data_IF_330563303943
#
_entry.id   IF_330563303943
#
_cell.length_a   1.000
_cell.length_b   1.000
_cell.length_c   1.000
_cell.angle_alpha   90.00
_cell.angle_beta   90.00
_cell.angle_gamma   90.00
#
_symmetry.space_group_name_H-M   'P 1'
#
loop_
_entity.id
_entity.type
_entity.pdbx_description
1 polymer ?
#
# COMPACT_ATOMS: atom_id res chain seq x y z
N UNK A 1 13.75 -28.33 -25.61
CA UNK A 1 13.84 -27.03 -26.52
C UNK A 1 12.91 -27.42 -26.97
N UNK A 2 11.96 -26.42 -26.35
CA UNK A 2 10.59 -25.50 -26.75
C UNK A 2 10.90 -24.12 -27.76
N UNK A 3 10.80 -24.53 -29.07
CA UNK A 3 10.70 -23.59 -29.59
C UNK A 3 9.59 -22.19 -28.93
N UNK A 4 9.59 -21.39 -29.03
CA UNK A 4 9.14 -19.67 -28.60
C UNK A 4 8.36 -19.70 -30.19
N UNK A 5 7.38 -19.94 -30.13
CA UNK A 5 7.06 -19.74 -31.86
C UNK A 5 6.67 -17.74 -31.89
N UNK A 6 7.26 -17.48 -32.75
CA UNK A 6 6.99 -15.91 -33.43
C UNK A 6 5.66 -15.32 -33.41
N UNK A 7 4.88 -14.38 -32.42
CA UNK A 7 3.53 -14.17 -32.57
C UNK A 7 3.46 -12.99 -33.71
N UNK A 8 2.93 -13.79 -34.76
CA UNK A 8 3.03 -12.57 -35.68
C UNK A 8 1.41 -11.89 -36.13
N UNK A 9 0.93 -11.11 -35.09
CA UNK A 9 0.01 -10.41 -35.56
C UNK A 9 0.31 -8.94 -36.11
N UNK A 10 -0.15 -9.51 -37.60
CA UNK A 10 0.07 -7.66 -37.96
C UNK A 10 -0.84 -6.61 -37.48
N UNK A 11 -0.59 -5.93 -36.43
CA UNK A 11 -1.06 -4.05 -37.11
C UNK A 11 -2.44 -4.13 -36.39
N UNK A 12 -2.80 -4.08 -35.40
CA UNK A 12 -3.64 -3.37 -34.53
C UNK A 12 -2.72 -2.40 -34.17
N UNK A 13 -2.63 -1.32 -34.41
CA UNK A 13 -1.91 -0.15 -33.73
C UNK A 13 -3.15 0.35 -31.95
N UNK A 14 -2.44 -0.33 -31.22
CA UNK A 14 -2.81 -0.31 -29.84
C UNK A 14 -3.35 0.81 -29.56
N UNK A 15 -4.80 1.06 -28.92
CA UNK A 15 -4.96 2.18 -28.64
C UNK A 15 -4.21 3.07 -27.43
N UNK A 16 -4.01 4.35 -27.06
CA UNK A 16 -3.23 4.72 -26.00
C UNK A 16 -4.35 4.72 -24.42
N UNK A 17 -4.14 4.23 -24.17
CA UNK A 17 -4.85 4.54 -22.60
C UNK A 17 -3.86 5.85 -21.95
N UNK A 18 -5.17 5.95 -21.07
CA UNK A 18 -5.14 7.14 -20.07
C UNK A 18 -5.29 6.91 -19.00
N UNK A 19 -4.76 7.40 -17.56
CA UNK A 19 -5.47 7.48 -16.56
C UNK A 19 -4.62 8.53 -15.54
N UNK A 20 -5.77 9.03 -15.02
CA UNK A 20 -5.83 10.52 -14.40
C UNK A 20 -5.50 10.04 -12.82
N UNK A 21 -4.92 10.52 -11.92
CA UNK A 21 -4.30 10.12 -10.82
C UNK A 21 -4.46 11.75 -10.49
N UNK A 22 -4.32 11.60 -8.89
CA UNK A 22 -5.03 13.38 -8.01
C UNK A 22 -4.41 13.08 -6.90
N UNK A 23 -3.88 13.63 -5.82
CA UNK A 23 -3.76 13.85 -4.84
C UNK A 23 -3.56 15.16 -4.31
N UNK A 24 -3.81 15.69 -2.48
CA UNK A 24 -3.34 16.58 -2.03
C UNK A 24 -2.23 16.15 -0.80
N UNK A 25 -1.97 17.29 -0.65
CA UNK A 25 -0.31 17.64 0.21
C UNK A 25 -0.13 16.43 0.80
N UNK A 26 0.49 15.59 0.99
CA UNK A 26 0.59 14.63 1.76
C UNK A 26 1.22 14.56 3.44
N UNK A 27 1.99 15.79 3.22
CA UNK A 27 2.60 16.57 4.75
C UNK A 27 1.01 16.79 5.54
N UNK A 28 0.43 16.96 5.29
CA UNK A 28 -0.93 17.88 5.83
C UNK A 28 -1.15 16.35 6.72
N UNK A 29 -1.87 15.28 5.74
CA UNK A 29 -2.02 14.14 6.83
C UNK A 29 -1.33 14.05 7.32
N UNK A 30 0.14 13.78 7.18
CA UNK A 30 1.39 12.86 8.09
C UNK A 30 1.32 13.87 9.16
N UNK A 31 0.80 15.23 9.24
CA UNK A 31 1.24 16.30 10.02
C UNK A 31 0.39 15.86 11.83
N UNK A 32 -0.70 15.60 10.92
CA UNK A 32 -2.02 14.76 11.97
C UNK A 32 -2.18 13.31 12.72
N UNK A 33 -0.95 12.66 12.00
CA UNK A 33 -0.56 11.34 12.25
C UNK A 33 -0.41 11.16 13.57
N UNK A 34 0.48 12.43 14.08
CA UNK A 34 1.04 12.20 16.12
C UNK A 34 0.37 12.55 16.91
N UNK A 35 -1.04 13.33 16.21
CA UNK A 35 -2.11 14.00 17.45
C UNK A 35 -3.61 13.24 17.13
N UNK A 36 -3.56 11.76 17.09
CA UNK A 36 -4.23 11.23 16.59
C UNK A 36 -3.40 9.64 17.47
N UNK A 37 -4.40 8.80 17.89
CA UNK A 37 -4.27 7.51 17.97
C UNK A 37 -4.05 7.24 16.52
N UNK A 38 -3.09 5.79 16.26
CA UNK A 38 -3.64 4.86 15.13
C UNK A 38 -4.66 4.68 14.55
N UNK A 39 -5.34 3.96 15.26
CA UNK A 39 -7.18 3.69 14.87
C UNK A 39 -7.43 4.49 14.52
N UNK A 40 -7.62 5.93 15.07
CA UNK A 40 -8.36 7.03 15.05
C UNK A 40 -7.83 7.86 13.22
N UNK A 41 -6.40 7.85 13.40
CA UNK A 41 -6.36 8.49 12.37
C UNK A 41 -6.27 7.40 10.68
N UNK A 42 -6.36 5.63 10.90
CA UNK A 42 -6.79 5.13 9.83
C UNK A 42 -8.12 5.66 9.74
N UNK A 43 -9.41 5.57 10.51
CA UNK A 43 -10.79 6.07 10.73
C UNK A 43 -10.60 6.80 9.91
N UNK A 44 -9.86 8.01 10.24
CA UNK A 44 -10.42 9.33 9.16
C UNK A 44 -9.93 9.36 8.09
N UNK A 45 -8.96 8.87 7.54
CA UNK A 45 -8.42 8.46 6.28
C UNK A 45 -9.75 7.82 5.39
N UNK A 46 -10.58 6.43 5.94
CA UNK A 46 -11.30 5.64 5.40
C UNK A 46 -12.52 6.17 5.04
N UNK A 47 -12.75 7.63 6.37
CA UNK A 47 -14.23 8.43 6.10
C UNK A 47 -14.23 10.05 5.45
N UNK A 48 -12.59 9.73 4.69
CA UNK A 48 -11.88 11.05 4.01
C UNK A 48 -12.04 12.51 4.56
N UNK A 49 -11.68 12.46 5.94
CA UNK A 49 -11.18 13.32 6.69
C UNK A 49 -9.95 13.84 6.62
N UNK A 50 -8.97 12.77 6.31
CA UNK A 50 -7.63 12.79 5.91
C UNK A 50 -7.65 12.41 4.48
N UNK A 51 -6.94 13.42 3.91
CA UNK A 51 -6.71 12.95 2.25
C UNK A 51 -6.11 11.42 2.66
N UNK A 52 -6.63 10.65 1.26
CA UNK A 52 -5.70 8.90 0.99
C UNK A 52 -4.28 9.36 0.88
N UNK A 53 -3.05 8.67 1.15
CA UNK A 53 -1.55 8.95 0.91
C UNK A 53 -1.93 9.12 -0.93
N UNK A 54 -0.96 9.90 -1.69
CA UNK A 54 -0.76 9.57 -2.85
C UNK A 54 -0.08 8.06 -3.56
N UNK A 55 0.23 6.89 -2.61
CA UNK A 55 0.29 5.95 -2.90
C UNK A 55 -0.67 5.08 -3.47
N UNK A 56 -1.88 4.95 -2.32
CA UNK A 56 -2.97 4.92 -2.39
C UNK A 56 -3.93 4.94 -3.74
N UNK A 57 -3.59 6.25 -4.23
CA UNK A 57 -4.06 6.93 -5.25
C UNK A 57 -3.52 6.66 -6.63
N UNK A 58 -2.53 6.60 -6.86
CA UNK A 58 -1.71 5.92 -7.34
C UNK A 58 -1.90 4.39 -8.26
N UNK A 59 -1.87 3.54 -6.90
CA UNK A 59 -2.54 2.12 -7.38
C UNK A 59 -4.30 1.78 -7.41
N UNK A 60 -4.64 2.94 -6.72
CA UNK A 60 -6.03 2.75 -7.21
C UNK A 60 -6.45 2.01 -5.74
N UNK A 61 -5.60 1.30 -4.36
CA UNK A 61 -6.39 0.61 -3.64
C UNK A 61 -6.61 1.90 -2.29
N UNK A 62 -7.49 1.01 -1.37
CA UNK A 62 -8.57 1.77 0.10
C UNK A 62 -8.53 0.84 1.29
N UNK A 63 -8.98 1.54 1.85
CA UNK A 63 -8.86 0.75 3.33
C UNK A 63 -10.39 0.29 3.39
N UNK A 64 -10.28 -1.08 3.13
CA UNK A 64 -11.93 -1.48 3.42
C UNK A 64 -12.64 -2.29 4.83
N UNK A 65 -11.70 -2.54 5.97
CA UNK A 65 -11.88 -2.74 7.40
C UNK A 65 -11.00 -2.65 7.80
N UNK A 66 -11.05 -2.13 8.92
CA UNK A 66 -10.16 -1.71 10.04
C UNK A 66 -10.51 -2.40 11.58
N UNK A 67 -10.11 -2.92 12.36
CA UNK A 67 -10.01 -3.35 13.50
C UNK A 67 -9.01 -3.04 14.41
N UNK A 68 -8.58 -2.91 15.51
CA UNK A 68 -7.36 -3.31 16.06
C UNK A 68 -6.57 -3.90 16.02
N UNK A 69 -5.09 -4.02 15.14
CA UNK A 69 -4.09 -4.91 15.11
C UNK A 69 -5.04 -5.72 13.83
N UNK A 70 -5.99 -5.33 13.05
CA UNK A 70 -6.25 -5.94 11.93
C UNK A 70 -6.43 -4.69 11.24
N UNK A 71 -5.84 -4.92 9.49
CA UNK A 71 -6.42 -3.71 8.90
C UNK A 71 -6.94 -4.91 7.23
N UNK A 72 -7.46 -4.15 6.63
CA UNK A 72 -7.89 -4.91 5.00
C UNK A 72 -8.30 -3.52 4.08
N UNK A 73 -7.35 -3.91 3.23
CA UNK A 73 -7.08 -2.93 2.24
C UNK A 73 -7.77 -3.86 0.83
N UNK A 74 -8.45 -3.09 0.16
CA UNK A 74 -9.31 -3.65 -1.37
C UNK A 74 -8.27 -2.94 -2.55
N UNK A 75 -8.45 -3.58 -3.70
CA UNK A 75 -7.59 -3.48 -4.90
C UNK A 75 -8.11 -3.67 -6.02
N UNK A 76 -8.93 -2.83 -7.05
CA UNK A 76 -9.24 -3.40 -8.51
C UNK A 76 -8.26 -3.67 -9.44
N UNK A 77 -8.07 -4.45 -10.02
CA UNK A 77 -7.02 -5.21 -10.66
C UNK A 77 -7.77 -4.26 -12.17
N UNK A 78 -6.60 -3.83 -12.71
CA UNK A 78 -6.38 -3.11 -13.96
C UNK A 78 -4.95 -3.59 -14.97
N UNK A 79 -5.46 -3.37 -16.16
CA UNK A 79 -4.05 -3.32 -17.00
C UNK A 79 -2.81 -2.40 -16.37
N UNK A 80 -3.34 -1.73 -16.13
CA UNK A 80 -1.92 -0.62 -15.54
C UNK A 80 -1.40 -0.47 -14.52
N UNK A 81 -1.08 -2.16 -13.64
CA UNK A 81 -0.75 -2.58 -13.00
C UNK A 81 0.36 -3.93 -13.40
N UNK A 82 0.11 -4.19 -14.97
CA UNK A 82 0.49 -5.38 -15.07
C UNK A 82 2.20 -5.10 -15.69
N UNK A 83 3.00 -6.59 -15.68
CA UNK A 83 4.21 -6.14 -15.60
C UNK A 83 4.59 -6.79 -17.28
N UNK A 84 5.94 -6.44 -18.11
CA UNK A 84 5.74 -6.73 -19.65
C UNK A 84 5.73 -8.18 -19.89
N UNK A 85 5.00 -9.43 -18.68
CA UNK A 85 5.45 -10.67 -19.12
C UNK A 85 3.35 -10.76 -18.79
N UNK A 86 2.47 -9.62 -18.70
CA UNK A 86 0.94 -9.92 -19.13
C UNK A 86 0.68 -10.52 -17.22
N UNK A 87 0.82 -9.99 -16.10
CA UNK A 87 0.25 -9.97 -14.81
C UNK A 87 0.90 -8.95 -13.89
N UNK A 88 -0.06 -8.57 -12.96
CA UNK A 88 -0.08 -7.88 -12.26
C UNK A 88 1.30 -8.07 -11.95
N UNK A 89 1.85 -6.88 -11.59
CA UNK A 89 3.81 -6.68 -11.20
C UNK A 89 3.73 -6.96 -9.82
N UNK A 90 4.70 -7.70 -9.59
CA UNK A 90 4.89 -8.34 -7.91
C UNK A 90 5.06 -6.96 -6.81
N UNK A 91 5.51 -6.10 -7.06
CA UNK A 91 5.39 -4.83 -6.40
C UNK A 91 4.12 -4.25 -5.72
N UNK A 92 3.27 -4.69 -6.82
CA UNK A 92 1.87 -4.18 -6.26
C UNK A 92 1.23 -5.14 -5.08
N UNK A 93 1.56 -6.73 -4.97
CA UNK A 93 1.60 -7.14 -4.04
C UNK A 93 2.23 -6.95 -2.72
N UNK A 94 3.26 -6.22 -2.82
CA UNK A 94 4.36 -5.55 -2.14
C UNK A 94 4.30 -4.81 -1.28
N UNK A 95 3.30 -3.72 -2.05
CA UNK A 95 2.91 -2.18 -1.69
C UNK A 95 1.21 -2.47 -0.98
N UNK A 96 0.45 -3.52 -1.74
CA UNK A 96 -0.61 -3.62 -1.06
C UNK A 96 -0.34 -3.98 0.54
N UNK A 97 0.53 -5.39 0.72
CA UNK A 97 0.57 -5.94 2.22
C UNK A 97 1.35 -5.45 3.25
N UNK A 98 2.54 -4.39 2.69
CA UNK A 98 3.11 -3.51 3.07
C UNK A 98 2.37 -2.38 3.35
N UNK A 99 0.97 -2.20 3.40
CA UNK A 99 0.31 -0.94 3.62
C UNK A 99 -0.67 -1.49 4.25
N UNK A 100 -1.35 -2.93 4.30
CA UNK A 100 -2.10 -3.85 5.30
C UNK A 100 -1.28 -3.61 6.56
N UNK A 101 -0.41 -4.87 6.39
CA UNK A 101 0.56 -4.80 7.82
C UNK A 101 0.72 -3.58 8.84
N UNK A 102 1.62 -3.01 8.00
CA UNK A 102 1.76 -1.34 8.48
C UNK A 102 0.77 -0.87 9.44
N UNK A 103 -0.54 -0.66 8.25
CA UNK A 103 -1.55 -0.18 9.29
C UNK A 103 -2.35 -0.78 10.13
N UNK A 104 -2.65 -2.54 10.12
CA UNK A 104 -2.19 -3.09 10.70
C UNK A 104 -1.60 -2.89 12.59
N UNK A 105 -0.60 -2.31 12.32
CA UNK A 105 0.47 -2.53 13.20
C UNK A 105 0.20 -1.05 13.80
N UNK A 106 -0.12 -0.24 13.28
CA UNK A 106 -0.07 1.59 13.29
C UNK A 106 -1.95 1.47 14.27
N UNK A 107 -2.86 0.58 13.76
CA UNK A 107 -4.21 0.98 14.47
C UNK A 107 -3.86 0.43 15.67
N UNK A 108 -2.53 -0.40 16.50
CA UNK A 108 -2.00 -0.12 17.60
C UNK A 108 -1.55 0.70 18.47
N UNK A 109 -1.34 1.39 17.66
CA UNK A 109 -0.05 2.78 18.82
C UNK A 109 -0.89 3.67 19.19
N UNK A 110 -0.08 4.27 19.80
CA UNK A 110 -0.95 5.45 21.05
C UNK A 110 -0.62 6.71 20.25
N UNK A 111 -1.32 7.74 21.11
CA UNK A 111 -0.78 9.03 20.55
C UNK A 111 0.53 9.41 20.36
N UNK A 112 1.21 9.92 19.63
CA UNK A 112 2.46 10.31 19.19
C UNK A 112 3.55 9.33 19.00
N UNK A 113 2.79 7.86 19.00
CA UNK A 113 3.77 6.99 17.78
C UNK A 113 3.78 6.78 16.71
N UNK A 114 4.82 6.50 16.19
CA UNK A 114 4.89 6.15 14.93
C UNK A 114 5.33 5.03 14.41
N UNK A 115 5.69 4.31 12.91
CA UNK A 115 5.99 2.56 12.90
C UNK A 115 7.12 3.15 12.02
N UNK A 116 8.02 2.13 11.46
CA UNK A 116 8.57 2.34 10.41
C UNK A 116 8.71 0.85 9.89
N UNK A 117 8.60 0.47 8.91
CA UNK A 117 8.88 -1.51 8.11
C UNK A 117 10.72 -1.10 7.92
N UNK A 118 10.83 -2.05 8.66
CA UNK A 118 12.36 -2.29 8.98
C UNK A 118 12.89 -4.04 8.01
N UNK A 119 11.41 -4.72 7.24
CA UNK A 119 11.59 -5.82 6.57
C UNK A 119 10.19 -6.11 6.21
N UNK A 120 10.26 -6.58 5.23
CA UNK A 120 8.91 -7.13 4.28
C UNK A 120 9.28 -8.58 3.50
N UNK A 121 8.74 -9.72 3.54
CA UNK A 121 8.84 -10.58 3.03
C UNK A 121 7.34 -11.14 2.93
N UNK A 122 7.18 -11.21 0.91
CA UNK A 122 6.56 -11.52 0.39
C UNK A 122 6.36 -13.12 -0.14
N UNK A 123 5.79 -13.77 -0.04
CA UNK A 123 5.77 -14.89 -1.21
C UNK A 123 4.34 -15.32 -1.95
N UNK A 124 5.01 -14.93 -3.09
CA UNK A 124 3.20 -14.90 -4.30
C UNK A 124 3.39 -16.22 -4.34
N UNK A 125 2.21 -16.46 -4.54
CA UNK A 125 1.68 -18.30 -4.86
C UNK A 125 0.98 -18.49 -6.32
N UNK A 126 0.16 -17.40 -6.87
CA UNK A 126 -0.44 -17.15 -7.71
C UNK A 126 -0.08 -15.71 -9.00
N UNK A 127 0.27 -16.20 -10.00
CA UNK A 127 -0.62 -14.72 -10.74
C UNK A 127 -1.90 -13.89 -10.45
N UNK A 128 -1.71 -13.19 -10.81
CA UNK A 128 -2.84 -12.34 -10.52
C UNK A 128 -3.08 -11.45 -11.93
N UNK A 129 -4.68 -11.11 -13.05
CA UNK A 129 -4.71 -11.04 -14.00
C UNK A 129 -5.92 -10.56 -13.86
N UNK A 130 -6.36 -10.02 -15.05
CA UNK A 130 -7.77 -9.20 -15.21
C UNK A 130 -8.64 -10.12 -14.96
N UNK A 131 -8.77 -11.49 -15.54
CA UNK A 131 -9.63 -12.49 -14.64
C UNK A 131 -10.04 -12.68 -13.25
N UNK A 132 -9.59 -11.59 -12.24
CA UNK A 132 -9.60 -11.39 -10.90
C UNK A 132 -9.78 -9.89 -10.61
N UNK A 133 -11.49 -9.69 -11.05
CA UNK A 133 -11.20 -8.45 -10.87
C UNK A 133 -11.45 -7.66 -9.76
N UNK A 134 -10.65 -7.85 -8.52
CA UNK A 134 -9.97 -7.00 -7.31
C UNK A 134 -10.02 -8.15 -6.64
N UNK A 135 -9.17 -7.60 -5.53
CA UNK A 135 -8.53 -7.97 -4.76
C UNK A 135 -8.53 -7.65 -2.78
N UNK A 136 -8.52 -8.37 -1.94
CA UNK A 136 -8.15 -7.77 -0.63
C UNK A 136 -6.45 -8.23 -0.28
N UNK A 137 -6.00 -6.97 0.69
CA UNK A 137 -4.67 -7.50 1.05
C UNK A 137 -5.55 -6.93 2.85
N UNK A 138 -5.21 -8.10 4.27
CA UNK A 138 -5.52 -8.23 4.96
C UNK A 138 -4.06 -8.53 5.78
N UNK A 139 -4.32 -7.47 6.84
CA UNK A 139 -2.89 -7.33 8.00
C UNK A 139 -3.16 -7.84 8.94
N UNK A 140 -2.46 -8.25 9.67
CA UNK A 140 -2.64 -8.81 11.33
C UNK A 140 -1.48 -9.13 11.87
N UNK A 141 -1.46 -8.29 12.81
CA UNK A 141 -0.23 -8.48 14.52
C UNK A 141 -0.36 -9.63 14.83
N UNK A 142 1.04 -10.03 14.29
CA UNK A 142 1.21 -11.44 15.50
C UNK A 142 1.91 -11.11 16.50
N UNK A 143 2.25 -10.10 17.21
CA UNK A 143 3.49 -9.90 18.22
C UNK A 143 4.02 -8.29 18.75
N UNK A 144 2.96 -8.01 19.23
CA UNK A 144 3.83 -6.53 19.78
C UNK A 144 4.47 -6.58 21.02
N UNK A 145 5.51 -6.03 20.36
CA UNK A 145 6.66 -5.64 21.75
C UNK A 145 6.46 -3.94 21.93
N UNK A 146 7.41 -3.74 22.93
CA UNK A 146 7.51 -2.15 23.14
C UNK A 146 8.18 -1.83 22.47
N UNK A 147 8.96 -1.72 21.26
CA UNK A 147 9.69 -1.25 20.19
C UNK A 147 9.44 -2.01 19.06
N UNK A 148 9.17 -3.33 19.01
CA UNK A 148 9.12 -4.05 17.79
C UNK A 148 7.91 -4.83 17.70
N UNK A 149 7.19 -4.73 16.60
CA UNK A 149 6.04 -5.29 16.18
C UNK A 149 5.85 -6.30 15.08
N UNK A 150 5.56 -6.86 15.15
CA UNK A 150 5.44 -8.42 14.21
C UNK A 150 4.54 -8.70 13.03
N UNK A 151 4.06 -8.31 12.18
CA UNK A 151 2.42 -8.71 11.39
C UNK A 151 2.81 -9.80 10.42
N UNK A 152 1.69 -10.84 9.89
CA UNK A 152 1.24 -11.76 9.28
C UNK A 152 0.30 -10.91 7.53
N UNK A 153 0.49 -10.71 6.79
CA UNK A 153 -1.11 -10.55 5.63
C UNK A 153 -1.07 -11.46 5.04
N UNK A 154 -2.00 -11.53 4.23
CA UNK A 154 -2.26 -12.22 2.91
C UNK A 154 -2.92 -11.66 1.92
N UNK A 155 -3.27 -11.62 0.58
CA UNK A 155 -3.46 -11.33 -0.84
C UNK A 155 -4.44 -12.50 -1.06
N UNK A 156 -5.74 -12.25 -0.70
CA UNK A 156 -6.97 -13.05 -1.36
C UNK A 156 -7.58 -12.28 -2.62
N UNK A 157 -8.50 -13.36 -3.62
CA UNK A 157 -9.54 -12.66 -4.19
C UNK A 157 -10.78 -13.27 -3.80
N UNK A 158 -11.47 -12.74 -4.35
CA UNK A 158 -13.16 -12.61 -4.38
C UNK A 158 -14.27 -14.00 -3.89
N UNK A 159 -13.18 -14.98 -4.56
CA UNK A 159 -13.27 -16.52 -3.76
C UNK A 159 -12.88 -17.00 -2.85
N UNK A 160 -11.69 -16.57 -2.16
CA UNK A 160 -10.88 -16.77 -0.95
C UNK A 160 -9.52 -17.39 -1.38
N UNK A 161 -9.76 -17.24 -3.18
CA UNK A 161 -7.97 -17.81 -3.42
C UNK A 161 -6.86 -17.39 -3.35
N UNK A 162 -6.07 -17.63 -2.95
CA UNK A 162 -4.56 -17.38 -1.90
C UNK A 162 -3.80 -16.71 -3.46
N UNK A 163 -3.25 -15.33 -3.63
CA UNK A 163 -2.45 -15.15 -4.20
C UNK A 163 -1.02 -15.10 -3.58
N UNK A 164 -0.38 -13.92 -2.72
CA UNK A 164 0.16 -13.92 -1.70
C UNK A 164 0.25 -14.46 -0.04
N UNK A 165 1.34 -14.34 0.39
CA UNK A 165 1.30 -13.94 2.23
C UNK A 165 2.25 -13.85 2.62
N UNK A 166 2.59 -12.98 3.13
CA UNK A 166 3.85 -12.23 4.02
C UNK A 166 4.03 -11.77 5.47
N UNK A 167 5.18 -11.58 5.54
CA UNK A 167 5.30 -11.42 7.17
C UNK A 167 6.35 -9.83 7.58
N UNK A 168 6.09 -8.95 8.26
CA UNK A 168 6.86 -7.87 8.22
C UNK A 168 7.22 -7.77 9.23
N UNK A 169 8.44 -7.22 9.74
CA UNK A 169 9.27 -6.60 11.46
C UNK A 169 8.94 -4.53 10.71
N UNK A 170 7.89 -4.61 12.20
CA UNK A 170 8.13 -3.11 12.21
C UNK A 170 8.59 -2.49 13.52
N UNK A 171 9.62 -1.08 13.20
CA UNK A 171 9.95 -0.22 14.64
C UNK A 171 8.75 0.78 15.21
N UNK A 172 8.45 0.43 16.32
CA UNK A 172 7.94 1.46 16.81
C UNK A 172 8.81 2.44 17.90
N UNK A 173 8.28 3.93 17.62
CA UNK A 173 9.11 5.09 18.01
C UNK A 173 8.60 6.30 18.03
N UNK A 174 8.90 7.14 18.73
CA UNK A 174 8.11 8.22 19.45
C UNK A 174 9.34 9.10 17.76
N UNK A 175 8.45 10.20 16.93
CA UNK A 175 9.45 11.14 16.63
C UNK A 175 9.83 12.11 17.39
N UNK A 176 10.90 12.74 17.05
CA UNK A 176 11.52 14.12 17.83
C UNK A 176 10.45 15.22 17.36
N UNK A 177 10.33 15.86 17.43
CA UNK A 177 9.94 17.44 17.15
C UNK A 177 10.36 17.98 15.98
N UNK A 178 11.31 18.05 16.08
CA UNK A 178 12.37 18.23 14.98
C UNK A 178 12.16 17.88 13.47
N UNK A 179 11.73 16.31 13.45
CA UNK A 179 11.55 15.29 12.44
C UNK A 179 10.20 16.20 11.75
N UNK A 180 9.48 16.10 12.55
CA UNK A 180 7.74 17.00 11.78
C UNK A 180 8.65 18.25 11.58
N UNK A 181 8.83 19.06 11.95
CA UNK A 181 9.04 20.50 11.42
C UNK A 181 10.05 20.68 9.97
N UNK A 182 11.39 19.31 10.17
CA UNK A 182 12.20 19.85 8.56
C UNK A 182 11.07 19.07 7.65
N UNK A 183 10.14 18.60 8.12
CA UNK A 183 9.31 18.16 6.69
C UNK A 183 8.64 19.21 5.76
N UNK A 184 7.91 19.83 6.83
CA UNK A 184 7.17 20.82 6.09
C UNK A 184 7.93 22.35 6.01
N UNK A 185 8.80 22.23 6.42
CA UNK A 185 9.92 23.61 5.37
C UNK A 185 10.67 23.69 4.10
N UNK A 186 10.47 22.26 3.84
CA UNK A 186 10.99 22.63 2.78
C UNK A 186 10.19 23.41 1.20
N UNK A 187 10.65 24.46 0.79
CA UNK A 187 9.42 25.34 -0.26
C UNK A 187 9.76 24.13 -1.24
N UNK A 188 8.82 23.88 -1.85
CA UNK A 188 8.61 23.06 -2.69
C UNK A 188 9.76 23.68 -3.67
N UNK A 189 10.94 22.86 -4.30
CA UNK A 189 11.88 23.97 -5.45
C UNK A 189 10.89 23.74 -6.79
N UNK A 190 10.52 24.51 -6.80
CA UNK A 190 10.57 24.96 -8.48
C UNK A 190 10.91 24.28 -9.37
N UNK A 191 10.82 23.22 -10.32
CA UNK A 191 11.73 22.47 -11.09
C UNK A 191 12.40 23.31 -12.27
N UNK A 192 12.46 24.57 -12.27
CA UNK A 192 12.78 25.09 -13.27
C UNK A 192 14.36 24.87 -13.94
N UNK A 193 14.48 24.20 -14.65
CA UNK A 193 15.83 24.05 -15.78
C UNK A 193 16.61 22.85 -15.76
N UNK A 194 16.44 21.57 -16.63
CA UNK A 194 17.29 21.85 -18.05
C UNK A 194 16.01 20.16 -18.65
#
# INVERSE_FOLDING_TARGET
MNRLRPATSAGKATAIRRREITWEDPLVGAALALDLSGLDYLRAIAEGRIARPPIAALLGMGIADIQPGRVTFSLDVGEHLYNPIGSVHGGVFCTLLDSAMGCAVHSTLGRGQAYATLELKVNMVKALTLDTPSVVGTGQVISQGRRVVTASGELTGPDGMLYAHATTTCLVFEPRPDDARTRSARPGGNGDGL
#
